data_IF_951630091311
#
_entry.id   IF_951630091311
#
_cell.length_a   1.000
_cell.length_b   1.000
_cell.length_c   1.000
_cell.angle_alpha   90.00
_cell.angle_beta   90.00
_cell.angle_gamma   90.00
#
_symmetry.space_group_name_H-M   'P 1'
#
loop_
_entity.id
_entity.type
_entity.pdbx_description
1 polymer ?
#
# COMPACT_ATOMS: atom_id res chain seq x y z
N UNK A 1 -5.20 -3.72 -6.65
CA UNK A 1 -4.86 -4.31 -5.66
C UNK A 1 -6.11 -3.89 -3.98
N UNK A 2 -5.56 -2.88 -4.03
CA UNK A 2 -6.36 -2.24 -2.64
C UNK A 2 -8.00 -2.09 -3.02
N UNK A 3 -8.24 -1.35 -3.97
CA UNK A 3 -9.91 -1.37 -4.87
C UNK A 3 -10.34 -3.14 -4.57
N UNK A 4 -9.87 -4.12 -5.32
CA UNK A 4 -10.46 -5.54 -5.11
C UNK A 4 -10.74 -6.11 -3.36
N UNK A 5 -9.82 -5.67 -2.55
CA UNK A 5 -9.42 -5.73 -1.36
C UNK A 5 -11.54 -5.25 -0.70
N UNK A 6 -11.24 -4.13 -0.79
CA UNK A 6 -12.47 -3.18 -0.72
C UNK A 6 -13.48 -3.82 -1.17
N UNK A 7 -13.92 -4.11 -2.67
CA UNK A 7 -15.05 -4.69 -3.14
C UNK A 7 -15.13 -6.27 -2.57
N UNK A 8 -14.35 -6.49 -1.96
CA UNK A 8 -14.69 -8.31 -1.33
C UNK A 8 -14.69 -8.15 0.09
N UNK A 9 -15.30 -6.18 0.63
CA UNK A 9 -16.14 -6.45 1.81
C UNK A 9 -14.81 -6.83 2.75
N UNK A 10 -13.62 -6.37 2.88
CA UNK A 10 -12.65 -5.92 4.04
C UNK A 10 -12.50 -4.25 3.89
N UNK A 11 -12.89 -4.09 5.32
CA UNK A 11 -12.84 -3.16 5.75
C UNK A 11 -11.60 -2.27 6.13
N UNK A 12 -10.48 -3.06 6.16
CA UNK A 12 -9.10 -2.50 6.60
C UNK A 12 -7.95 -3.17 5.31
N UNK A 13 -7.02 -2.83 5.08
CA UNK A 13 -5.54 -3.09 5.13
C UNK A 13 -4.77 -2.41 5.52
N UNK A 14 -3.69 -3.04 5.92
CA UNK A 14 -1.97 -2.67 5.91
C UNK A 14 -0.91 -1.89 4.87
N UNK A 15 -0.72 -1.13 4.35
CA UNK A 15 0.19 -0.35 3.81
C UNK A 15 1.25 -1.58 3.23
N UNK A 16 1.45 -2.58 5.01
CA UNK A 16 3.05 -3.33 4.46
C UNK A 16 2.44 -4.74 3.75
N UNK A 17 1.19 -5.16 4.27
CA UNK A 17 0.52 -6.14 3.42
C UNK A 17 0.81 -5.88 2.01
N UNK A 18 -0.14 -4.78 1.05
CA UNK A 18 -0.06 -4.63 -0.30
C UNK A 18 1.75 -3.86 -0.55
N UNK A 19 2.70 -3.93 0.43
CA UNK A 19 3.73 -3.73 -0.20
C UNK A 19 4.44 -5.00 -0.49
N UNK A 20 4.61 -5.69 0.65
CA UNK A 20 5.00 -7.19 0.31
C UNK A 20 4.25 -8.07 -0.90
N UNK A 21 3.00 -8.27 -1.04
CA UNK A 21 2.08 -8.55 -2.15
C UNK A 21 2.64 -8.35 -3.08
N UNK A 22 2.86 -6.40 -3.26
CA UNK A 22 3.15 -6.02 -5.13
C UNK A 22 4.60 -6.47 -5.18
N UNK A 23 5.66 -6.39 -4.03
CA UNK A 23 6.96 -7.08 -3.76
C UNK A 23 7.05 -8.62 -4.89
N UNK A 24 6.16 -8.83 -4.12
CA UNK A 24 5.96 -11.03 -4.57
C UNK A 24 5.54 -11.25 -6.06
N UNK A 25 4.70 -10.12 -6.10
CA UNK A 25 3.64 -10.21 -7.67
C UNK A 25 4.83 -9.39 -8.22
N UNK A 26 5.74 -8.60 -8.54
CA UNK A 26 6.34 -7.91 -9.06
C UNK A 26 8.08 -8.94 -9.14
N UNK A 27 8.09 -9.52 -8.33
CA UNK A 27 9.87 -10.92 -8.02
C UNK A 27 9.36 -11.87 -9.13
N UNK A 28 8.02 -12.31 -8.82
CA UNK A 28 7.15 -13.50 -9.98
C UNK A 28 7.43 -13.34 -11.50
N UNK A 29 7.03 -12.15 -11.63
CA UNK A 29 6.07 -11.63 -13.07
C UNK A 29 7.49 -10.61 -14.01
N UNK A 30 8.31 -10.56 -13.17
CA UNK A 30 9.26 -9.67 -13.46
C UNK A 30 10.75 -10.63 -13.33
N UNK A 31 11.26 -10.91 -15.17
CA UNK A 31 12.69 -11.52 -14.99
C UNK A 31 13.45 -10.21 -15.59
N UNK A 32 13.59 -9.00 -14.69
CA UNK A 32 14.37 -8.05 -15.12
C UNK A 32 14.55 -7.10 -14.31
N UNK A 33 15.24 -6.08 -14.27
CA UNK A 33 15.98 -5.02 -13.53
C UNK A 33 15.09 -4.65 -12.35
N UNK A 34 14.58 -4.84 -11.13
CA UNK A 34 13.85 -4.72 -10.58
C UNK A 34 13.90 -3.49 -10.10
N UNK A 35 12.59 -2.56 -10.00
CA UNK A 35 12.38 -1.35 -9.77
C UNK A 35 12.47 -1.94 -8.23
N UNK A 36 13.25 -1.36 -7.41
CA UNK A 36 13.40 -1.49 -6.04
C UNK A 36 12.72 -1.35 -5.28
N UNK A 37 11.86 -1.68 -4.67
CA UNK A 37 10.60 -1.03 -3.85
C UNK A 37 10.88 -0.50 -2.88
N UNK A 38 11.63 0.45 -2.25
CA UNK A 38 12.08 0.88 -1.30
C UNK A 38 11.32 1.72 0.12
N UNK A 39 11.34 0.52 1.21
CA UNK A 39 10.51 0.53 1.97
C UNK A 39 10.10 2.33 2.39
N UNK A 40 11.34 3.25 2.51
CA UNK A 40 10.76 4.69 3.00
C UNK A 40 9.15 5.37 2.14
N UNK A 41 8.98 4.61 1.16
CA UNK A 41 7.80 5.50 0.16
C UNK A 41 6.87 4.86 0.94
N UNK A 42 6.62 3.82 1.23
CA UNK A 42 5.20 3.35 2.34
C UNK A 42 4.25 3.93 2.53
N UNK A 43 4.86 5.03 3.24
CA UNK A 43 3.78 6.27 4.16
C UNK A 43 3.44 7.18 3.00
N UNK A 44 4.27 7.53 1.96
CA UNK A 44 3.95 8.27 0.96
C UNK A 44 2.72 8.12 0.00
N UNK A 45 3.18 6.48 -0.66
CA UNK A 45 1.94 6.20 -1.84
C UNK A 45 0.48 5.73 -0.64
N UNK A 46 0.59 5.50 0.82
CA UNK A 46 -0.77 5.60 1.64
C UNK A 46 -1.41 6.95 1.25
N UNK A 47 -0.76 8.32 1.38
CA UNK A 47 -0.93 9.38 1.52
C UNK A 47 -2.10 9.53 -0.15
N UNK A 48 -1.13 8.99 -0.89
CA UNK A 48 -1.26 9.14 -2.36
C UNK A 48 -2.62 8.81 -2.61
N UNK A 49 -2.65 7.38 -1.94
CA UNK A 49 -3.89 6.66 -2.06
C UNK A 49 -5.15 7.12 -1.40
N UNK A 50 -5.12 7.36 -0.56
CA UNK A 50 -6.33 8.60 0.21
C UNK A 50 -6.41 9.68 -0.12
N UNK A 51 -5.69 10.63 -0.86
CA UNK A 51 -5.98 11.44 -1.20
C UNK A 51 -6.93 11.07 -3.05
N UNK A 52 -6.10 10.05 -3.81
CA UNK A 52 -7.29 9.60 -4.37
C UNK A 52 -8.15 9.16 -4.27
N UNK A 53 -9.11 8.38 -3.43
CA UNK A 53 -9.71 8.22 -2.70
C UNK A 53 -9.82 8.67 -1.22
N UNK A 54 -10.39 9.38 -0.79
CA UNK A 54 -10.63 9.68 0.00
C UNK A 54 -11.54 8.91 1.49
N UNK A 55 -12.05 8.22 1.20
CA UNK A 55 -13.07 7.12 1.75
C UNK A 55 -12.26 5.89 2.39
N UNK A 56 -11.03 6.11 1.77
CA UNK A 56 -9.89 5.24 2.00
C UNK A 56 -9.28 5.36 3.19
N UNK A 57 -9.67 6.57 4.08
CA UNK A 57 -8.77 7.48 4.99
C UNK A 57 -8.72 6.56 6.55
N UNK A 58 -10.13 6.51 6.64
CA UNK A 58 -10.39 4.79 8.17
C UNK A 58 -9.96 3.26 7.41
N UNK A 59 -9.77 3.44 6.31
CA UNK A 59 -9.04 1.82 5.83
C UNK A 59 -8.14 1.85 6.14
N UNK A 60 -6.73 2.64 5.94
CA UNK A 60 -5.64 2.56 6.17
C UNK A 60 -5.53 2.96 7.59
N UNK A 61 -4.65 2.04 8.62
CA UNK A 61 -4.71 2.74 9.58
C UNK A 61 -3.18 3.18 9.63
N UNK A 62 -3.03 4.57 9.14
CA UNK A 62 -1.60 5.57 9.20
C UNK A 62 -1.77 5.75 10.47
N UNK A 63 -0.33 5.07 11.69
CA UNK A 63 -0.27 5.99 12.40
C UNK A 63 0.31 6.99 12.45
N UNK A 64 -0.08 8.16 13.18
CA UNK A 64 0.51 9.34 12.64
C UNK A 64 1.95 9.60 13.07
N UNK A 65 2.48 10.07 12.08
CA UNK A 65 4.39 10.54 12.29
C UNK A 65 4.36 10.83 13.48
N UNK A 66 5.03 10.65 14.08
CA UNK A 66 5.28 11.60 15.41
C UNK A 66 6.89 12.09 14.90
N UNK A 67 6.93 13.32 14.82
CA UNK A 67 8.14 13.60 14.45
C UNK A 67 8.73 14.05 16.31
N UNK A 68 9.51 13.44 16.00
CA UNK A 68 10.99 13.37 17.43
C UNK A 68 11.33 14.62 17.78
#
# INVERSE_FOLDING_TARGET
>A
MARNWFEQGHSSVSIGMLWETMRWLTGIETTGDIYRLNNNYRSRYVRLLIERNPSWETAFRVRELRAA
#
